data_IF_839082603061
#
_entry.id   IF_839082603061
#
_cell.length_a   1.000
_cell.length_b   1.000
_cell.length_c   1.000
_cell.angle_alpha   90.00
_cell.angle_beta   90.00
_cell.angle_gamma   90.00
#
_symmetry.space_group_name_H-M   'P 1'
#
loop_
_entity.id
_entity.type
_entity.pdbx_description
1 polymer ?
#
# COMPACT_ATOMS: atom_id res chain seq x y z
N UNK A 1 -121.84 8.45 -20.16
CA UNK A 1 -121.71 7.10 -20.62
C UNK A 1 -121.49 7.55 -22.31
N UNK A 2 -120.07 7.56 -21.96
CA UNK A 2 -119.02 7.16 -23.69
C UNK A 2 -119.90 7.04 -24.78
N UNK A 3 -119.83 7.72 -25.69
CA UNK A 3 -119.15 7.74 -27.05
C UNK A 3 -118.22 8.38 -27.73
N UNK A 4 -117.22 8.03 -28.30
CA UNK A 4 -117.64 7.85 -29.85
C UNK A 4 -116.38 7.05 -30.45
N UNK A 5 -116.75 6.39 -31.72
CA UNK A 5 -115.58 6.00 -32.49
C UNK A 5 -115.77 6.45 -34.13
N UNK A 6 -114.52 5.68 -34.74
CA UNK A 6 -114.62 6.13 -36.25
C UNK A 6 -113.45 7.15 -36.33
N UNK A 7 -112.32 6.81 -37.50
CA UNK A 7 -112.19 6.27 -38.67
C UNK A 7 -110.65 6.06 -38.75
N UNK A 8 -110.40 4.77 -39.76
CA UNK A 8 -110.04 4.24 -40.59
C UNK A 8 -109.14 4.36 -41.14
N UNK A 9 -108.61 3.13 -42.14
CA UNK A 9 -108.15 2.70 -42.85
C UNK A 9 -106.87 3.20 -44.12
N UNK A 10 -105.52 2.49 -44.15
CA UNK A 10 -105.35 2.03 -45.30
C UNK A 10 -104.46 1.08 -45.14
N UNK A 11 -104.41 -0.17 -45.35
CA UNK A 11 -102.93 -1.46 -46.00
C UNK A 11 -102.88 -1.26 -47.43
N UNK A 12 -101.66 -1.36 -47.25
CA UNK A 12 -100.45 -2.37 -48.14
C UNK A 12 -99.37 -1.56 -48.20
N UNK A 13 -98.48 -2.96 -47.85
CA UNK A 13 -97.59 -2.87 -49.41
C UNK A 13 -96.54 -4.50 -49.01
N UNK A 14 -96.65 -5.44 -48.96
CA UNK A 14 -95.52 -6.39 -49.61
C UNK A 14 -95.03 -7.12 -49.03
N UNK A 15 -95.57 -8.41 -48.47
CA UNK A 15 -94.65 -9.75 -48.07
C UNK A 15 -93.52 -9.78 -49.39
N UNK A 16 -92.01 -9.82 -48.79
CA UNK A 16 -91.10 -10.50 -49.15
C UNK A 16 -89.78 -9.92 -48.30
N UNK A 17 -88.87 -10.69 -47.86
CA UNK A 17 -87.69 -11.00 -47.13
C UNK A 17 -87.56 -10.32 -45.89
N UNK A 18 -88.22 -10.84 -44.41
CA UNK A 18 -87.47 -11.71 -43.84
C UNK A 18 -87.26 -12.74 -43.09
N UNK A 19 -87.06 -13.52 -43.64
CA UNK A 19 -86.34 -15.13 -43.41
C UNK A 19 -84.35 -14.99 -43.73
N UNK A 20 -84.22 -14.41 -44.09
CA UNK A 20 -82.75 -14.44 -44.77
C UNK A 20 -81.78 -13.51 -43.60
N UNK A 21 -82.03 -12.64 -43.13
CA UNK A 21 -81.55 -11.78 -42.38
C UNK A 21 -81.13 -12.32 -40.89
N UNK A 22 -81.74 -13.24 -40.10
CA UNK A 22 -81.44 -13.76 -38.81
C UNK A 22 -80.97 -14.83 -38.90
N UNK A 23 -80.51 -15.76 -40.03
CA UNK A 23 -79.43 -17.03 -39.61
C UNK A 23 -78.21 -16.35 -40.37
N UNK A 24 -78.03 -15.34 -40.94
CA UNK A 24 -76.86 -14.73 -41.45
C UNK A 24 -76.15 -14.20 -39.93
N UNK A 25 -76.76 -13.95 -39.03
CA UNK A 25 -76.54 -13.38 -38.56
C UNK A 25 -75.82 -14.51 -36.89
N UNK A 26 -76.82 -15.03 -36.79
CA UNK A 26 -76.19 -16.67 -36.32
C UNK A 26 -75.12 -17.12 -36.67
N UNK A 27 -75.34 -17.54 -38.08
CA UNK A 27 -73.95 -18.15 -39.16
C UNK A 27 -72.81 -17.27 -38.72
N UNK A 28 -72.53 -15.94 -38.53
CA UNK A 28 -71.51 -15.06 -38.98
C UNK A 28 -71.17 -15.17 -37.16
N UNK A 29 -71.54 -15.60 -36.19
CA UNK A 29 -71.20 -15.38 -34.33
C UNK A 29 -70.71 -16.97 -34.58
N UNK A 30 -71.18 -17.54 -35.14
CA UNK A 30 -70.64 -19.02 -34.90
C UNK A 30 -69.22 -19.55 -35.64
N UNK A 31 -69.17 -18.59 -37.16
CA UNK A 31 -68.04 -18.88 -37.84
C UNK A 31 -67.05 -17.78 -36.92
N UNK A 32 -66.90 -16.78 -36.44
CA UNK A 32 -66.14 -15.86 -35.88
C UNK A 32 -65.77 -16.69 -34.84
N UNK A 33 -66.78 -17.02 -33.68
CA UNK A 33 -66.11 -18.32 -32.62
C UNK A 33 -65.19 -19.28 -33.08
N UNK A 34 -65.84 -19.97 -34.16
CA UNK A 34 -64.65 -21.05 -34.24
C UNK A 34 -63.42 -20.67 -35.05
N UNK A 35 -63.05 -19.69 -35.65
CA UNK A 35 -61.87 -18.79 -36.48
C UNK A 35 -61.57 -18.05 -35.18
N UNK A 36 -61.91 -17.47 -33.97
CA UNK A 36 -60.94 -17.31 -33.05
C UNK A 36 -60.86 -18.63 -31.91
N UNK A 37 -61.07 -19.38 -32.01
CA UNK A 37 -60.71 -21.29 -31.41
C UNK A 37 -59.62 -21.45 -32.23
N UNK A 38 -59.74 -21.76 -33.60
CA UNK A 38 -58.69 -21.90 -34.80
C UNK A 38 -57.37 -20.83 -34.46
N UNK A 39 -57.29 -19.40 -34.21
CA UNK A 39 -56.44 -18.80 -34.48
C UNK A 39 -55.97 -19.11 -33.14
N UNK A 40 -56.80 -18.97 -32.10
CA UNK A 40 -56.17 -19.46 -30.93
C UNK A 40 -54.51 -20.45 -30.32
N UNK A 41 -55.48 -22.09 -31.30
CA UNK A 41 -54.75 -22.67 -31.42
C UNK A 41 -53.04 -22.66 -32.60
N UNK A 42 -53.27 -22.02 -33.31
CA UNK A 42 -52.38 -21.71 -34.53
C UNK A 42 -50.96 -20.77 -33.74
N UNK A 43 -51.54 -19.65 -32.59
CA UNK A 43 -50.70 -18.81 -32.01
C UNK A 43 -50.14 -19.74 -30.96
N UNK A 44 -50.84 -20.55 -30.61
CA UNK A 44 -50.04 -21.47 -29.40
C UNK A 44 -48.44 -22.44 -30.10
N UNK A 45 -48.92 -22.66 -31.15
CA UNK A 45 -47.95 -23.53 -32.12
C UNK A 45 -47.22 -22.83 -32.61
N UNK A 46 -46.84 -21.69 -32.49
CA UNK A 46 -45.88 -20.69 -33.37
C UNK A 46 -44.49 -20.56 -32.23
N UNK A 47 -43.69 -20.68 -33.17
CA UNK A 47 -42.29 -20.71 -32.17
C UNK A 47 -41.48 -19.93 -33.30
N UNK A 48 -40.01 -19.64 -32.28
CA UNK A 48 -39.27 -18.82 -33.26
C UNK A 48 -37.87 -19.99 -33.56
N UNK A 49 -37.68 -20.06 -34.79
CA UNK A 49 -36.89 -21.33 -34.89
C UNK A 49 -35.03 -20.57 -35.12
N UNK A 50 -34.32 -21.87 -34.08
CA UNK A 50 -32.95 -21.24 -33.53
C UNK A 50 -32.17 -21.74 -34.28
N UNK A 51 -30.88 -21.68 -35.04
CA UNK A 51 -30.14 -22.65 -35.69
C UNK A 51 -28.66 -23.01 -34.98
N UNK A 52 -28.18 -23.77 -34.99
CA UNK A 52 -26.97 -24.49 -34.47
C UNK A 52 -27.21 -25.22 -33.20
N UNK A 53 -26.62 -24.51 -32.19
CA UNK A 53 -26.88 -24.82 -30.59
C UNK A 53 -27.33 -23.21 -30.03
N UNK A 54 -27.96 -22.18 -31.11
CA UNK A 54 -28.90 -21.05 -30.37
C UNK A 54 -30.08 -21.84 -29.84
N UNK A 55 -30.60 -20.85 -28.88
CA UNK A 55 -31.53 -21.17 -28.27
C UNK A 55 -32.24 -19.58 -27.89
N UNK A 56 -33.38 -19.21 -27.04
CA UNK A 56 -34.02 -17.60 -26.79
C UNK A 56 -33.39 -16.77 -25.92
N UNK A 57 -31.92 -17.75 -25.03
CA UNK A 57 -31.04 -17.10 -24.28
C UNK A 57 -29.59 -16.73 -24.59
N UNK A 58 -29.64 -17.49 -25.50
CA UNK A 58 -28.16 -16.97 -26.47
C UNK A 58 -28.12 -17.38 -27.83
N UNK A 59 -28.89 -15.87 -28.63
CA UNK A 59 -28.99 -15.60 -30.09
C UNK A 59 -27.67 -15.44 -30.46
N UNK A 60 -27.27 -16.14 -31.14
CA UNK A 60 -25.67 -15.95 -32.40
C UNK A 60 -25.54 -15.51 -33.98
N UNK A 61 -26.91 -16.01 -34.14
CA UNK A 61 -27.44 -16.39 -35.82
C UNK A 61 -28.65 -15.83 -35.95
N UNK A 62 -28.47 -15.76 -37.34
CA UNK A 62 -30.41 -15.63 -37.70
C UNK A 62 -31.25 -16.04 -37.31
N UNK A 63 -32.26 -16.00 -36.75
CA UNK A 63 -33.41 -16.58 -36.31
C UNK A 63 -34.67 -16.50 -37.58
N UNK A 64 -34.71 -18.03 -37.64
CA UNK A 64 -36.07 -18.72 -39.21
C UNK A 64 -37.42 -18.26 -38.14
N UNK A 65 -38.25 -17.11 -38.65
CA UNK A 65 -39.41 -16.60 -38.33
C UNK A 65 -40.63 -17.05 -39.83
N UNK A 66 -41.14 -18.03 -39.21
CA UNK A 66 -42.05 -18.66 -40.33
C UNK A 66 -43.14 -17.60 -40.91
N UNK A 67 -43.65 -17.49 -42.01
CA UNK A 67 -44.02 -16.51 -42.45
C UNK A 67 -45.69 -16.90 -42.89
N UNK A 68 -46.41 -18.43 -42.68
CA UNK A 68 -47.48 -18.63 -42.55
C UNK A 68 -47.68 -20.13 -41.94
N UNK A 69 -48.65 -20.47 -40.87
CA UNK A 69 -48.77 -21.56 -39.96
C UNK A 69 -50.74 -22.09 -40.37
N UNK A 70 -50.71 -23.44 -40.71
CA UNK A 70 -52.09 -23.90 -40.48
C UNK A 70 -53.18 -23.40 -41.17
N UNK A 71 -52.02 -22.11 -43.05
CA UNK A 71 -53.23 -22.12 -43.87
C UNK A 71 -53.25 -20.35 -43.39
N UNK A 72 -52.79 -19.83 -42.17
CA UNK A 72 -52.57 -18.42 -41.82
C UNK A 72 -51.47 -17.52 -41.96
N UNK A 73 -51.53 -16.52 -42.53
CA UNK A 73 -50.48 -15.68 -42.84
C UNK A 73 -49.90 -15.10 -41.60
N UNK A 74 -48.39 -14.75 -40.90
CA UNK A 74 -48.25 -14.65 -39.79
C UNK A 74 -47.45 -13.27 -39.58
N UNK A 75 -47.34 -12.17 -39.43
CA UNK A 75 -46.43 -11.21 -39.74
C UNK A 75 -45.67 -10.96 -38.61
N UNK A 76 -44.44 -10.15 -38.69
CA UNK A 76 -43.22 -10.71 -37.16
C UNK A 76 -43.16 -8.94 -37.33
N UNK A 77 -43.20 -8.52 -36.04
CA UNK A 77 -42.29 -7.09 -36.03
C UNK A 77 -41.07 -7.12 -34.26
N UNK A 78 -40.54 -6.80 -34.75
CA UNK A 78 -39.59 -6.89 -33.89
C UNK A 78 -39.50 -5.15 -33.34
N UNK A 79 -39.38 -5.34 -32.13
CA UNK A 79 -39.21 -4.18 -30.71
C UNK A 79 -37.51 -3.15 -31.21
N UNK A 80 -36.83 -4.13 -31.61
CA UNK A 80 -35.13 -3.76 -31.86
C UNK A 80 -34.72 -3.62 -33.59
N UNK A 81 -35.52 -3.25 -34.29
CA UNK A 81 -35.24 -3.74 -35.66
C UNK A 81 -33.66 -3.85 -36.69
N UNK A 82 -32.75 -3.48 -35.75
CA UNK A 82 -31.45 -3.18 -36.00
C UNK A 82 -30.60 -4.35 -35.57
N UNK A 83 -31.26 -4.99 -34.02
CA UNK A 83 -31.16 -6.47 -33.44
C UNK A 83 -31.16 -6.97 -34.38
N UNK A 84 -32.13 -7.69 -33.93
CA UNK A 84 -33.15 -8.42 -35.39
C UNK A 84 -34.23 -7.95 -36.49
N UNK A 85 -33.78 -7.61 -37.48
CA UNK A 85 -35.22 -7.47 -38.21
C UNK A 85 -36.53 -8.11 -38.25
N UNK A 86 -37.40 -7.63 -38.77
CA UNK A 86 -38.88 -8.27 -39.14
C UNK A 86 -39.01 -9.64 -39.45
N UNK A 87 -37.66 -9.70 -40.34
CA UNK A 87 -37.30 -11.08 -41.32
C UNK A 87 -36.87 -11.75 -40.75
N UNK A 88 -36.14 -11.64 -38.85
CA UNK A 88 -35.18 -12.74 -38.42
C UNK A 88 -33.70 -12.26 -38.53
N UNK A 89 -32.84 -11.80 -39.79
CA UNK A 89 -31.75 -11.06 -39.24
C UNK A 89 -31.42 -10.97 -38.91
N UNK A 90 -30.28 -10.87 -37.88
CA UNK A 90 -29.15 -11.09 -37.40
C UNK A 90 -28.47 -9.42 -36.83
N UNK A 91 -27.53 -8.60 -36.16
CA UNK A 91 -26.80 -7.59 -37.04
C UNK A 91 -26.06 -7.66 -35.56
N UNK A 92 -25.14 -8.11 -35.17
CA UNK A 92 -24.38 -8.15 -33.68
C UNK A 92 -24.26 -6.64 -32.53
N UNK A 93 -24.99 -6.65 -31.80
CA UNK A 93 -25.19 -5.47 -30.91
C UNK A 93 -23.51 -5.46 -30.22
N UNK A 94 -23.35 -4.19 -30.10
CA UNK A 94 -21.98 -4.12 -29.25
C UNK A 94 -22.42 -4.41 -27.53
N UNK A 95 -23.10 -4.46 -26.91
CA UNK A 95 -23.64 -5.40 -25.89
C UNK A 95 -24.67 -6.11 -26.10
N UNK A 96 -25.23 -6.99 -24.53
CA UNK A 96 -26.08 -7.88 -24.44
C UNK A 96 -27.11 -6.90 -24.88
N UNK A 97 -28.28 -7.48 -25.69
CA UNK A 97 -29.21 -6.91 -25.86
C UNK A 97 -30.64 -8.04 -25.61
N UNK A 98 -31.56 -7.53 -25.10
CA UNK A 98 -33.31 -8.85 -25.15
C UNK A 98 -33.62 -7.87 -26.27
N UNK A 99 -34.13 -9.14 -27.04
CA UNK A 99 -35.07 -8.42 -28.63
C UNK A 99 -36.30 -8.88 -28.48
N UNK A 100 -37.74 -7.99 -28.19
CA UNK A 100 -39.17 -8.80 -28.04
C UNK A 100 -39.37 -8.67 -29.76
N UNK A 101 -39.64 -9.99 -30.09
CA UNK A 101 -40.37 -10.78 -31.49
C UNK A 101 -42.32 -10.03 -31.29
N UNK A 102 -42.98 -10.01 -32.15
CA UNK A 102 -44.45 -10.31 -31.54
C UNK A 102 -44.44 -10.63 -33.09
N UNK A 103 -45.33 -12.25 -33.22
CA UNK A 103 -45.67 -12.62 -34.17
C UNK A 103 -47.07 -11.93 -33.93
N UNK A 104 -47.98 -11.51 -34.95
CA UNK A 104 -49.41 -11.29 -35.58
C UNK A 104 -49.94 -12.00 -36.32
N UNK A 105 -51.53 -12.69 -35.98
CA UNK A 105 -51.83 -13.10 -37.12
C UNK A 105 -53.37 -12.72 -37.47
N UNK A 106 -53.52 -12.55 -38.04
CA UNK A 106 -55.30 -11.57 -38.55
C UNK A 106 -56.10 -12.23 -39.74
N UNK A 107 -57.53 -12.81 -39.34
CA UNK A 107 -58.13 -13.09 -40.68
C UNK A 107 -59.52 -12.31 -39.87
N UNK A 108 -60.35 -11.85 -40.96
CA UNK A 108 -61.71 -11.37 -40.46
C UNK A 108 -61.80 -10.68 -39.25
N UNK A 109 -61.21 -9.35 -39.27
CA UNK A 109 -60.43 -8.60 -38.44
C UNK A 109 -60.50 -8.87 -36.90
N UNK A 110 -60.04 -10.54 -37.02
CA UNK A 110 -59.38 -10.98 -35.45
C UNK A 110 -57.76 -10.62 -35.62
N UNK A 111 -57.22 -10.34 -34.64
CA UNK A 111 -55.86 -10.34 -34.11
C UNK A 111 -55.66 -11.10 -33.33
N UNK A 112 -54.38 -12.22 -33.48
CA UNK A 112 -53.85 -12.93 -32.55
C UNK A 112 -51.81 -12.54 -32.12
N UNK A 113 -51.67 -12.16 -30.89
CA UNK A 113 -50.41 -12.06 -31.15
C UNK A 113 -49.64 -12.97 -29.84
N UNK A 114 -48.39 -13.21 -30.71
CA UNK A 114 -47.69 -13.73 -28.89
C UNK A 114 -46.13 -13.37 -29.53
N UNK A 115 -45.73 -13.35 -27.89
CA UNK A 115 -44.21 -12.36 -27.97
C UNK A 115 -43.06 -13.64 -27.64
N UNK A 116 -42.34 -13.38 -28.09
CA UNK A 116 -40.73 -13.93 -27.65
C UNK A 116 -39.79 -12.97 -27.16
N UNK A 117 -39.19 -13.09 -26.12
CA UNK A 117 -38.16 -12.05 -26.31
C UNK A 117 -36.64 -13.32 -25.97
N UNK A 118 -36.01 -12.46 -26.49
CA UNK A 118 -34.69 -13.49 -27.38
C UNK A 118 -33.45 -12.75 -26.83
N UNK A 119 -32.73 -12.93 -26.03
CA UNK A 119 -31.35 -12.90 -25.46
C UNK A 119 -29.69 -12.72 -26.55
N UNK A 120 -29.69 -11.92 -27.66
CA UNK A 120 -28.77 -11.31 -28.11
C UNK A 120 -27.13 -11.12 -27.52
N UNK A 121 -26.17 -12.18 -27.37
CA UNK A 121 -25.10 -11.63 -27.02
C UNK A 121 -24.24 -10.16 -27.34
N UNK A 122 -24.03 -9.73 -26.99
CA UNK A 122 -23.24 -8.35 -27.44
C UNK A 122 -21.49 -9.07 -28.13
N UNK A 123 -20.89 -8.05 -28.81
CA UNK A 123 -19.58 -8.62 -29.37
C UNK A 123 -18.51 -7.77 -28.54
N UNK A 124 -19.36 -6.83 -27.17
CA UNK A 124 -18.22 -6.81 -26.48
C UNK A 124 -19.09 -7.30 -24.63
N UNK A 125 -18.87 -8.24 -24.16
CA UNK A 125 -19.66 -8.54 -23.31
C UNK A 125 -18.88 -7.68 -22.14
N UNK A 126 -19.81 -6.90 -21.07
CA UNK A 126 -19.54 -6.43 -19.78
C UNK A 126 -18.68 -6.50 -19.22
N UNK A 127 -17.26 -6.35 -19.34
CA UNK A 127 -15.98 -6.42 -18.83
C UNK A 127 -15.79 -6.42 -16.88
N UNK A 128 -15.50 -7.49 -16.47
CA UNK A 128 -15.52 -7.17 -14.68
C UNK A 128 -14.07 -6.64 -14.71
N UNK A 129 -13.90 -5.26 -13.92
CA UNK A 129 -13.03 -4.53 -13.66
C UNK A 129 -12.82 -4.32 -12.31
N UNK A 130 -11.66 -4.58 -11.63
CA UNK A 130 -11.48 -4.21 -10.23
C UNK A 130 -9.88 -3.43 -10.24
N UNK A 131 -9.98 -2.78 -9.12
CA UNK A 131 -9.20 -1.85 -8.66
C UNK A 131 -8.09 -2.48 -7.75
N UNK A 132 -6.66 -1.69 -7.88
CA UNK A 132 -5.53 -2.20 -7.36
C UNK A 132 -4.97 -0.91 -7.41
N UNK A 133 -4.96 -0.87 -5.44
CA UNK A 133 -4.43 0.42 -4.98
C UNK A 133 -3.05 0.59 -4.28
N UNK A 134 -2.33 1.28 -4.89
CA UNK A 134 -1.09 0.94 -4.12
C UNK A 134 -0.47 2.21 -3.06
N UNK A 135 -0.28 1.51 -1.65
CA UNK A 135 -0.18 2.50 -0.70
C UNK A 135 1.26 2.67 -0.66
N UNK A 136 1.98 3.58 -0.83
CA UNK A 136 3.57 3.88 -0.94
C UNK A 136 4.25 4.09 0.91
N UNK A 137 3.05 4.26 1.57
CA UNK A 137 3.27 3.97 3.30
C UNK A 137 4.14 4.62 3.63
N UNK A 138 4.21 6.00 2.78
CA UNK A 138 4.94 7.29 2.90
C UNK A 138 3.79 8.91 2.79
N UNK A 139 2.85 8.67 3.29
CA UNK A 139 2.17 9.87 3.18
C UNK A 139 1.22 10.35 1.97
N UNK A 140 1.92 10.02 1.11
CA UNK A 140 1.86 10.11 -0.71
C UNK A 140 0.30 9.46 -0.93
N UNK A 141 -0.76 10.31 -1.64
CA UNK A 141 -1.97 9.68 -2.28
C UNK A 141 -2.07 7.95 -2.80
N UNK A 142 -2.83 7.74 -2.88
CA UNK A 142 -2.85 5.96 -3.25
C UNK A 142 -2.95 6.27 -4.92
N UNK A 143 -2.05 5.69 -5.60
CA UNK A 143 -1.99 5.21 -6.92
C UNK A 143 -3.09 3.98 -7.11
N UNK A 144 -3.82 4.33 -8.39
CA UNK A 144 -5.06 3.12 -8.98
C UNK A 144 -4.90 2.77 -10.17
N UNK A 145 -4.49 1.67 -10.27
CA UNK A 145 -4.73 0.92 -11.88
C UNK A 145 -6.16 -0.54 -11.69
N UNK A 146 -6.87 -0.31 -12.99
CA UNK A 146 -7.72 -0.87 -13.24
C UNK A 146 -7.66 -1.77 -14.29
N UNK A 147 -7.76 -2.76 -13.48
CA UNK A 147 -7.55 -4.68 -14.03
C UNK A 147 -8.65 -5.28 -14.49
N UNK A 148 -8.69 -5.64 -15.64
CA UNK A 148 -9.57 -6.88 -16.02
C UNK A 148 -9.69 -8.23 -15.23
N UNK A 149 -10.69 -8.53 -14.96
CA UNK A 149 -10.57 -9.91 -13.98
C UNK A 149 -9.78 -11.09 -14.60
N UNK A 150 -9.13 -11.64 -14.22
CA UNK A 150 -8.22 -13.01 -14.65
C UNK A 150 -6.69 -12.49 -15.12
N UNK A 151 -6.82 -11.00 -15.37
CA UNK A 151 -5.25 -10.42 -15.78
C UNK A 151 -4.31 -10.28 -14.37
N UNK A 152 -3.54 -10.00 -14.84
CA UNK A 152 -2.06 -9.50 -13.52
C UNK A 152 -1.71 -8.19 -13.91
N UNK A 153 -1.65 -7.62 -12.94
CA UNK A 153 -1.52 -6.21 -12.59
C UNK A 153 0.31 -5.74 -13.10
N UNK A 154 0.50 -4.57 -13.60
CA UNK A 154 1.97 -4.33 -13.59
C UNK A 154 2.69 -3.48 -12.85
N UNK A 155 3.70 -3.88 -11.61
CA UNK A 155 4.50 -3.11 -10.73
C UNK A 155 4.72 -2.17 -11.25
N UNK A 156 4.37 -0.86 -10.40
CA UNK A 156 4.74 0.53 -10.65
C UNK A 156 6.19 0.66 -10.40
N UNK A 157 6.80 1.83 -11.19
CA UNK A 157 8.60 1.73 -10.79
C UNK A 157 8.93 2.43 -9.61
N UNK A 158 9.92 1.50 -9.03
CA UNK A 158 10.44 1.09 -7.76
C UNK A 158 10.15 2.97 -7.50
N UNK A 159 9.80 3.45 -6.09
CA UNK A 159 9.75 4.97 -5.34
C UNK A 159 11.12 4.72 -4.94
N UNK A 160 10.98 6.27 -4.73
CA UNK A 160 11.80 6.87 -4.07
C UNK A 160 11.61 7.61 -2.93
N UNK A 161 12.24 7.48 -1.29
CA UNK A 161 12.19 8.28 -0.36
C UNK A 161 13.43 8.48 0.38
N UNK A 162 13.43 9.91 0.66
CA UNK A 162 14.52 10.34 1.52
C UNK A 162 15.30 9.35 2.92
N UNK A 163 16.31 8.94 3.12
CA UNK A 163 16.47 8.16 4.08
C UNK A 163 16.01 6.61 4.06
N UNK A 164 15.17 6.14 3.07
CA UNK A 164 15.03 4.83 2.95
C UNK A 164 15.24 4.70 1.63
N UNK A 165 15.60 2.80 1.86
CA UNK A 165 15.73 1.63 0.74
C UNK A 165 14.30 1.12 0.38
N UNK A 166 13.69 1.12 -0.67
CA UNK A 166 12.68 0.46 -0.64
C UNK A 166 12.71 -0.99 -1.22
N UNK A 167 12.08 -1.95 -0.34
CA UNK A 167 12.44 -3.60 -0.20
C UNK A 167 11.53 -4.04 -1.33
N UNK A 168 10.30 -3.37 -1.45
CA UNK A 168 9.40 -4.29 -2.68
C UNK A 168 7.86 -3.97 -1.94
N UNK A 169 6.83 -4.65 -2.66
CA UNK A 169 5.81 -4.57 -2.44
C UNK A 169 4.83 -5.86 -1.83
N UNK A 170 3.76 -5.67 -0.92
CA UNK A 170 3.42 -6.60 0.17
C UNK A 170 1.93 -6.41 0.38
N UNK A 171 1.55 -7.42 0.23
CA UNK A 171 0.02 -8.04 0.07
C UNK A 171 -1.12 -7.14 1.15
N UNK A 172 -0.38 -6.97 1.97
CA UNK A 172 -1.19 -6.13 3.45
C UNK A 172 -0.25 -5.54 4.46
N UNK A 173 -0.85 -4.42 5.10
CA UNK A 173 -0.14 -3.69 5.90
C UNK A 173 0.84 -3.98 6.91
N UNK A 174 0.80 -5.42 7.01
CA UNK A 174 1.84 -6.12 8.02
C UNK A 174 3.54 -6.16 7.75
N UNK A 175 3.49 -5.83 5.96
CA UNK A 175 4.44 -6.15 5.52
C UNK A 175 5.33 -7.72 5.58
N UNK A 176 4.80 -9.02 5.70
CA UNK A 176 5.27 -10.12 6.28
C UNK A 176 5.29 -11.18 4.72
N UNK A 177 4.07 -10.54 3.74
CA UNK A 177 4.14 -11.61 2.61
C UNK A 177 4.07 -10.73 1.38
N UNK A 178 5.24 -10.72 0.48
CA UNK A 178 5.70 -10.36 -0.85
C UNK A 178 4.29 -10.49 -1.67
N UNK A 179 3.58 -9.48 -2.21
CA UNK A 179 3.07 -9.01 -3.21
C UNK A 179 3.48 -9.68 -4.48
N UNK A 180 2.93 -10.81 -5.23
CA UNK A 180 2.86 -11.55 -6.41
C UNK A 180 2.22 -10.66 -7.31
N UNK A 181 2.63 -9.90 -8.30
CA UNK A 181 2.63 -9.81 -9.34
C UNK A 181 2.15 -10.48 -10.64
N UNK A 182 2.49 -11.74 -10.43
CA UNK A 182 1.90 -13.37 -11.61
C UNK A 182 0.62 -13.18 -11.15
N UNK A 183 0.27 -13.08 -10.01
CA UNK A 183 -0.93 -13.42 -9.38
C UNK A 183 -2.21 -12.77 -10.34
N UNK A 184 -3.37 -13.94 -10.83
CA UNK A 184 -4.48 -13.02 -11.52
C UNK A 184 -5.17 -12.25 -10.52
N UNK A 185 -5.96 -10.94 -11.05
CA UNK A 185 -6.48 -10.55 -9.92
C UNK A 185 -8.35 -10.54 -10.39
N UNK A 186 -8.36 -10.62 -9.37
CA UNK A 186 -10.02 -11.43 -9.47
C UNK A 186 -10.66 -10.82 -8.22
N UNK A 187 -10.72 -9.87 -7.91
CA UNK A 187 -10.96 -9.37 -6.83
C UNK A 187 -10.09 -7.44 -6.42
N UNK A 188 -11.00 -6.48 -5.72
CA UNK A 188 -10.17 -5.61 -5.50
C UNK A 188 -8.65 -5.66 -4.46
N UNK A 189 -7.74 -5.27 -4.76
CA UNK A 189 -6.66 -5.36 -3.77
C UNK A 189 -6.07 -4.25 -3.70
N UNK A 190 -5.58 -4.27 -2.19
CA UNK A 190 -4.01 -2.84 -1.48
C UNK A 190 -3.30 -3.75 -1.56
N UNK A 191 -2.30 -2.70 -2.31
CA UNK A 191 -0.73 -3.61 -2.02
C UNK A 191 -0.23 -2.19 -1.36
N UNK A 192 1.24 -2.90 -0.67
CA UNK A 192 1.62 -1.46 0.74
C UNK A 192 3.05 -1.59 0.26
N UNK A 193 3.77 -0.66 -0.14
CA UNK A 193 5.04 -0.37 0.17
C UNK A 193 6.26 -1.10 1.58
N UNK A 194 7.38 -1.85 1.24
CA UNK A 194 8.01 -1.88 2.23
C UNK A 194 8.91 -0.78 1.82
N UNK A 195 9.72 -0.38 3.47
CA UNK A 195 10.71 0.59 3.36
C UNK A 195 11.56 0.41 4.50
N UNK A 196 12.66 0.15 3.92
CA UNK A 196 13.88 0.08 5.73
C UNK A 196 14.67 1.14 5.43
N UNK A 197 15.17 1.93 6.71
CA UNK A 197 16.00 2.95 6.87
C UNK A 197 17.63 2.39 6.54
N UNK A 198 17.93 3.68 5.75
CA UNK A 198 18.88 3.87 5.19
C UNK A 198 20.32 4.04 6.37
N UNK A 199 20.51 3.26 7.01
CA UNK A 199 21.93 3.56 8.40
C UNK A 199 22.65 3.42 8.00
N UNK A 200 23.94 4.37 9.10
CA UNK A 200 25.36 4.23 9.01
C UNK A 200 25.71 3.67 10.44
N UNK A 201 27.38 4.03 10.42
CA UNK A 201 27.77 3.70 11.62
C UNK A 201 28.56 5.03 12.09
N UNK A 202 28.46 4.96 13.53
CA UNK A 202 29.74 5.38 14.28
C UNK A 202 30.54 4.88 15.51
N UNK A 203 31.63 4.70 14.48
CA UNK A 203 32.94 4.13 15.60
C UNK A 203 33.65 5.30 16.61
N UNK A 204 33.75 5.10 17.72
CA UNK A 204 34.88 5.89 18.75
C UNK A 204 36.27 4.97 19.07
N UNK A 205 37.05 5.66 18.82
CA UNK A 205 38.18 4.74 19.40
C UNK A 205 39.19 5.59 20.34
N UNK A 206 39.55 5.42 21.34
CA UNK A 206 40.27 5.75 22.49
C UNK A 206 41.75 5.15 22.19
N UNK A 207 42.57 5.86 22.13
CA UNK A 207 44.30 5.59 22.15
C UNK A 207 44.13 4.65 20.92
N UNK A 208 43.31 4.22 19.78
CA UNK A 208 43.42 3.35 18.58
C UNK A 208 42.36 2.22 18.51
N UNK A 209 42.15 1.91 20.08
CA UNK A 209 41.44 0.77 20.72
C UNK A 209 39.39 1.42 20.24
N UNK A 210 38.68 0.40 20.32
CA UNK A 210 37.09 0.33 20.50
C UNK A 210 36.68 1.09 21.83
N UNK A 211 36.21 2.26 21.63
CA UNK A 211 35.83 2.60 23.08
C UNK A 211 34.17 2.02 22.94
N UNK A 212 33.29 1.35 23.60
CA UNK A 212 32.06 1.14 23.55
C UNK A 212 31.82 0.57 22.30
N UNK A 213 30.37 0.42 22.31
CA UNK A 213 29.83 -0.46 21.52
C UNK A 213 29.63 0.37 19.72
N UNK A 214 29.62 0.37 18.60
CA UNK A 214 29.37 1.20 17.40
C UNK A 214 28.14 1.14 17.33
N UNK A 215 27.48 2.68 17.52
CA UNK A 215 26.51 3.34 17.08
C UNK A 215 26.12 3.54 15.91
N UNK A 216 24.89 2.98 15.02
CA UNK A 216 23.81 2.75 14.53
C UNK A 216 23.08 3.72 14.26
N UNK A 217 23.20 4.66 13.14
CA UNK A 217 21.97 5.87 13.09
C UNK A 217 21.81 5.87 11.48
N UNK A 218 19.96 6.41 11.82
CA UNK A 218 19.33 6.64 10.32
C UNK A 218 19.74 7.60 9.86
N UNK A 219 19.69 7.88 8.20
CA UNK A 219 20.48 8.81 7.46
C UNK A 219 19.80 9.95 7.82
N UNK A 220 20.23 10.89 8.26
CA UNK A 220 19.98 12.63 8.27
C UNK A 220 19.45 12.83 9.54
N UNK A 221 19.72 11.68 10.50
CA UNK A 221 19.38 11.58 12.22
C UNK A 221 20.25 13.02 12.73
N UNK A 222 19.76 13.62 13.62
CA UNK A 222 20.70 14.26 14.44
C UNK A 222 21.76 13.63 14.93
N UNK A 223 23.17 13.71 15.31
CA UNK A 223 24.03 13.01 16.22
C UNK A 223 24.29 13.68 17.51
N UNK A 224 24.43 13.25 17.93
CA UNK A 224 24.72 13.36 19.58
C UNK A 224 25.81 12.92 20.21
N UNK A 225 27.06 13.86 20.49
CA UNK A 225 28.40 13.51 20.63
C UNK A 225 28.06 12.69 21.96
N UNK A 226 29.25 11.80 21.80
CA UNK A 226 29.22 10.65 23.32
C UNK A 226 30.10 11.45 24.35
N UNK A 227 29.61 11.97 25.56
CA UNK A 227 30.74 12.19 26.60
C UNK A 227 31.71 11.82 26.47
N UNK A 228 32.58 12.51 27.18
CA UNK A 228 34.51 12.74 27.05
C UNK A 228 34.05 11.54 28.05
N UNK A 229 35.35 9.75 27.95
CA UNK A 229 35.71 9.14 28.91
C UNK A 229 36.82 10.07 29.45
N UNK A 230 36.65 9.33 31.05
CA UNK A 230 37.46 9.24 32.00
C UNK A 230 38.74 8.57 32.14
N UNK A 231 39.57 8.71 32.37
CA UNK A 231 40.11 7.79 33.07
C UNK A 231 41.71 8.90 33.83
N UNK A 232 41.35 7.55 35.31
CA UNK A 232 42.25 8.07 36.56
C UNK A 232 44.02 8.51 36.48
N UNK A 233 44.31 9.63 36.55
CA UNK A 233 45.70 9.79 36.02
C UNK A 233 45.93 10.15 34.67
N UNK A 234 44.60 10.18 33.90
CA UNK A 234 45.23 10.90 32.40
C UNK A 234 43.97 12.29 32.26
N UNK A 235 44.49 13.23 31.66
CA UNK A 235 43.47 13.74 31.05
C UNK A 235 43.09 13.30 29.07
N UNK A 236 41.65 13.41 29.00
CA UNK A 236 41.53 13.03 28.28
C UNK A 236 41.36 14.60 27.27
N UNK A 237 42.10 14.46 25.64
CA UNK A 237 42.61 15.80 24.72
C UNK A 237 40.99 16.10 24.24
N UNK A 238 39.92 15.63 24.44
CA UNK A 238 38.93 16.12 23.48
C UNK A 238 38.73 14.81 22.58
N UNK A 239 37.59 14.35 21.69
CA UNK A 239 37.50 13.97 20.35
C UNK A 239 37.91 14.56 19.18
N UNK A 240 39.28 13.91 18.62
CA UNK A 240 39.56 14.95 17.46
C UNK A 240 38.71 15.14 16.51
N UNK A 241 37.71 14.14 16.18
CA UNK A 241 37.39 14.42 14.69
C UNK A 241 35.88 14.92 14.87
N UNK A 242 35.55 15.91 14.24
CA UNK A 242 34.48 16.91 14.33
C UNK A 242 33.44 16.09 13.89
N UNK A 243 32.59 15.65 14.45
CA UNK A 243 31.24 15.45 13.76
C UNK A 243 30.06 16.40 12.93
N UNK A 244 29.73 15.81 12.49
CA UNK A 244 28.74 16.73 11.77
C UNK A 244 27.37 16.42 12.21
N UNK A 245 26.32 17.55 12.11
CA UNK A 245 25.12 17.68 12.73
C UNK A 245 24.06 16.76 12.75
N UNK A 246 24.43 16.12 11.70
CA UNK A 246 23.07 14.82 11.43
C UNK A 246 24.46 13.86 10.47
N UNK A 247 23.34 12.55 10.72
CA UNK A 247 24.52 11.65 10.13
C UNK A 247 24.35 12.23 8.63
N UNK A 248 25.87 11.41 7.85
CA UNK A 248 25.95 11.45 6.36
C UNK A 248 25.80 10.32 5.79
N UNK A 249 25.80 10.19 3.94
CA UNK A 249 25.71 8.82 3.86
C UNK A 249 26.98 8.22 3.60
N UNK A 250 27.59 8.48 5.06
CA UNK A 250 29.10 7.32 5.22
C UNK A 250 29.21 6.82 6.67
N UNK A 251 30.13 5.69 6.78
CA UNK A 251 30.46 5.60 8.01
C UNK A 251 31.18 6.60 8.56
N UNK A 252 31.50 7.22 9.69
CA UNK A 252 32.36 7.66 10.56
C UNK A 252 32.88 7.46 11.33
N UNK A 253 34.26 7.99 12.07
CA UNK A 253 35.48 7.39 12.94
C UNK A 253 36.00 8.31 13.56
N UNK A 254 35.49 8.52 15.05
CA UNK A 254 35.51 9.29 15.74
C UNK A 254 36.98 8.76 16.76
N UNK A 255 37.71 9.71 16.99
CA UNK A 255 39.57 9.03 17.52
C UNK A 255 39.32 10.09 18.65
N UNK A 256 39.89 9.64 19.91
CA UNK A 256 40.17 10.43 21.34
C UNK A 256 41.54 9.15 21.95
N UNK A 257 42.53 10.77 22.57
CA UNK A 257 43.42 10.26 22.80
C UNK A 257 43.84 10.99 24.29
N UNK A 258 44.11 9.87 25.34
CA UNK A 258 44.44 9.93 26.61
C UNK A 258 45.88 10.66 26.60
N UNK A 259 46.50 11.24 27.58
CA UNK A 259 47.99 12.21 27.94
C UNK A 259 47.41 11.72 29.22
N UNK A 260 48.74 10.92 29.55
CA UNK A 260 49.02 11.13 31.36
C UNK A 260 49.13 12.05 31.94
N UNK A 261 48.70 12.16 32.84
CA UNK A 261 48.87 13.51 34.02
C UNK A 261 50.54 13.49 34.33
N UNK A 262 51.10 14.69 34.57
CA UNK A 262 51.66 14.89 35.14
C UNK A 262 52.12 16.02 36.16
N UNK A 263 52.94 15.52 37.15
CA UNK A 263 53.10 16.30 38.77
C UNK A 263 54.16 16.78 39.33
N UNK A 264 54.82 18.03 39.46
CA UNK A 264 55.89 18.55 40.40
C UNK A 264 56.52 17.79 41.33
N UNK A 265 57.13 17.35 41.54
CA UNK A 265 58.29 16.86 42.47
C UNK A 265 59.01 18.33 42.75
N UNK A 266 59.29 18.60 43.87
CA UNK A 266 60.08 19.70 44.26
C UNK A 266 60.78 19.33 45.47
N UNK A 267 62.34 19.57 45.57
CA UNK A 267 63.30 19.03 46.76
C UNK A 267 64.10 20.26 47.44
N UNK A 268 63.92 20.50 48.47
CA UNK A 268 64.35 21.81 49.24
C UNK A 268 65.20 21.45 50.17
N UNK A 269 65.99 22.04 51.38
CA UNK A 269 66.69 21.74 52.40
C UNK A 269 65.59 22.28 53.21
N UNK A 270 66.51 22.10 54.63
CA UNK A 270 65.98 22.91 55.85
C UNK A 270 65.07 24.44 55.88
N UNK A 271 65.94 24.68 55.07
CA UNK A 271 65.54 26.37 55.16
C UNK A 271 64.54 26.99 53.37
N UNK A 272 63.80 25.58 52.97
CA UNK A 272 63.12 25.81 51.91
C UNK A 272 63.74 26.13 50.59
N UNK A 273 65.09 26.56 50.32
CA UNK A 273 66.11 26.54 49.39
C UNK A 273 65.62 25.28 48.49
N UNK A 274 65.64 25.62 47.25
CA UNK A 274 65.46 25.01 46.12
C UNK A 274 66.68 23.95 45.74
N UNK A 275 66.12 22.30 45.76
CA UNK A 275 67.89 21.97 45.71
C UNK A 275 67.71 21.34 43.94
N UNK A 276 66.52 20.67 43.74
CA UNK A 276 65.84 20.04 42.80
C UNK A 276 64.32 20.28 42.27
N UNK A 277 64.25 20.27 41.12
CA UNK A 277 62.13 20.51 40.58
C UNK A 277 62.41 19.76 39.24
N UNK A 278 61.44 18.76 38.93
CA UNK A 278 61.12 18.00 37.73
C UNK A 278 59.54 17.28 38.01
N UNK A 279 59.19 17.09 36.57
CA UNK A 279 57.82 16.59 36.83
C UNK A 279 57.70 14.80 36.11
N UNK A 280 56.82 14.51 37.44
CA UNK A 280 56.88 12.77 36.85
C UNK A 280 55.06 12.45 36.36
N UNK A 281 55.09 11.24 35.72
CA UNK A 281 53.78 10.70 35.36
C UNK A 281 53.30 10.43 36.40
N UNK A 282 51.62 10.73 36.54
CA UNK A 282 51.03 9.85 37.45
C UNK A 282 51.60 8.42 37.78
N UNK A 283 51.40 7.97 39.01
CA UNK A 283 51.50 6.98 39.35
C UNK A 283 52.94 6.43 39.33
N UNK A 284 54.18 7.46 39.52
CA UNK A 284 55.12 7.16 38.89
C UNK A 284 56.22 7.38 40.53
N UNK A 285 56.90 6.67 40.98
CA UNK A 285 58.03 7.01 42.27
C UNK A 285 58.71 8.02 41.51
N UNK A 286 58.68 9.22 42.05
CA UNK A 286 59.42 10.56 42.06
C UNK A 286 61.06 10.02 42.73
N UNK A 287 61.77 10.68 41.54
CA UNK A 287 63.81 10.34 41.45
C UNK A 287 63.88 11.71 41.88
N UNK A 288 65.01 11.68 42.98
CA UNK A 288 65.80 12.50 43.02
C UNK A 288 67.26 12.46 42.53
N UNK A 289 67.39 13.46 41.26
CA UNK A 289 68.68 13.21 40.89
C UNK A 289 69.54 14.29 40.92
N UNK A 290 69.15 15.45 41.82
CA UNK A 290 69.93 16.52 42.16
C UNK A 290 71.29 16.06 43.09
N UNK A 291 72.17 17.02 43.55
CA UNK A 291 73.09 17.19 44.57
C UNK A 291 72.48 16.94 45.85
N UNK A 292 73.08 15.78 46.77
CA UNK A 292 72.36 15.40 48.15
C UNK A 292 72.65 16.76 49.12
N UNK A 293 71.95 17.02 49.88
CA UNK A 293 72.12 18.45 50.50
C UNK A 293 73.03 18.04 51.32
N UNK A 294 73.15 18.77 52.08
CA UNK A 294 74.39 18.88 53.11
C UNK A 294 74.23 20.23 54.37
N UNK A 295 74.34 19.67 55.58
CA UNK A 295 74.29 20.55 56.62
C UNK A 295 75.47 21.10 57.32
N UNK A 296 75.95 22.24 57.43
CA UNK A 296 77.12 22.95 57.86
C UNK A 296 77.18 21.65 59.36
N UNK A 297 78.82 22.01 60.18
CA UNK A 297 78.48 20.79 61.36
C UNK A 297 78.72 22.35 62.14
N UNK A 298 78.35 21.96 63.59
CA UNK A 298 79.19 22.95 64.26
C UNK A 298 79.87 22.35 65.31
N UNK A 299 80.48 23.04 66.30
CA UNK A 299 81.63 23.06 67.49
C UNK A 299 81.25 21.47 67.86
N UNK A 300 79.90 21.35 68.28
CA UNK A 300 79.57 20.03 69.36
C UNK A 300 78.63 18.64 67.92
N UNK A 301 78.69 19.28 66.72
CA UNK A 301 77.78 18.17 65.81
C UNK A 301 77.76 17.90 64.70
N UNK A 302 78.09 17.03 63.69
CA UNK A 302 77.40 16.72 62.67
C UNK A 302 76.50 16.58 62.32
N UNK A 303 76.09 16.70 60.91
CA UNK A 303 74.84 16.25 60.61
C UNK A 303 74.59 15.01 59.37
N UNK A 304 74.13 14.12 59.20
CA UNK A 304 74.05 13.07 58.33
C UNK A 304 72.79 13.40 58.02
N UNK A 305 72.71 13.68 56.20
CA UNK A 305 71.45 13.28 55.48
C UNK A 305 70.30 12.01 55.73
N UNK A 306 69.64 11.92 56.43
CA UNK A 306 68.24 10.59 56.44
C UNK A 306 67.70 10.54 55.82
N UNK A 307 67.19 11.34 54.21
CA UNK A 307 66.03 11.23 53.57
C UNK A 307 65.28 12.52 53.41
N UNK A 308 64.44 11.87 52.72
CA UNK A 308 63.15 13.35 52.75
C UNK A 308 62.38 12.99 53.97
N UNK A 309 61.73 14.57 54.14
CA UNK A 309 60.26 14.61 55.50
C UNK A 309 58.66 13.50 54.50
N UNK A 310 58.80 13.49 53.61
CA UNK A 310 57.63 12.31 53.22
C UNK A 310 58.13 11.64 52.46
N UNK A 311 57.60 10.31 52.51
CA UNK A 311 57.64 8.81 52.13
C UNK A 311 57.54 9.34 50.45
N UNK A 312 59.10 8.42 49.83
CA UNK A 312 58.49 8.80 47.97
C UNK A 312 57.83 7.40 47.81
N UNK A 313 56.67 8.10 47.69
CA UNK A 313 55.47 7.50 47.29
C UNK A 313 54.98 7.72 45.90
N UNK A 314 54.12 6.97 45.49
CA UNK A 314 53.94 7.28 44.09
C UNK A 314 52.72 8.70 43.44
N UNK A 315 53.30 8.88 42.57
CA UNK A 315 53.00 10.48 42.60
C UNK A 315 51.57 10.94 41.92
N UNK A 316 50.71 11.71 43.12
CA UNK A 316 49.40 11.38 42.60
C UNK A 316 48.87 13.16 42.53
N UNK A 317 50.09 13.78 42.99
CA UNK A 317 49.68 15.48 43.16
C UNK A 317 51.03 15.81 43.54
N UNK A 318 51.03 17.34 43.22
CA UNK A 318 52.33 18.01 43.25
C UNK A 318 52.84 17.46 44.63
N UNK A 319 54.64 17.34 45.11
CA UNK A 319 54.99 17.15 46.30
C UNK A 319 55.73 17.73 46.54
N UNK A 320 56.35 17.85 48.04
CA UNK A 320 57.79 19.11 48.49
C UNK A 320 58.21 17.90 49.52
N UNK A 321 59.41 17.75 48.86
CA UNK A 321 60.05 17.01 49.47
C UNK A 321 61.45 17.95 50.52
N UNK A 322 61.29 17.81 51.81
CA UNK A 322 62.46 18.40 52.95
C UNK A 322 63.02 17.82 53.22
N UNK A 323 64.28 18.05 53.31
CA UNK A 323 65.78 17.82 53.64
C UNK A 323 65.61 17.19 54.81
N UNK A 324 65.66 16.06 55.63
CA UNK A 324 66.09 15.35 56.86
C UNK A 324 67.63 15.16 57.38
N UNK A 325 67.64 15.45 58.02
CA UNK A 325 69.19 15.07 58.94
C UNK A 325 68.85 14.38 60.15
N UNK A 326 70.01 13.58 60.06
CA UNK A 326 70.38 13.20 61.99
C UNK A 326 71.91 13.87 62.27
N UNK A 327 71.51 14.31 63.27
CA UNK A 327 72.29 15.16 64.32
C UNK A 327 73.35 14.06 65.05
N UNK A 328 74.60 13.88 64.87
CA UNK A 328 75.88 13.55 65.70
C UNK A 328 76.69 14.44 66.42
N UNK A 329 76.87 13.56 67.64
CA UNK A 329 77.80 14.16 68.78
C UNK A 329 78.99 14.18 67.94
N UNK A 330 80.22 15.30 68.29
CA UNK A 330 81.68 15.13 68.01
C UNK A 330 81.98 14.46 69.23
N UNK A 331 82.75 13.96 69.01
CA UNK A 331 84.13 12.95 70.42
C UNK A 331 85.21 14.25 70.93
#
# INVERSE_FOLDING_TARGET
MTKKFIKIIKKAVLFVGTGLFLFALTACSTTIKNTNRKMNNVIKTLEVQYRGTDDKDSVTQNVRLISKVDGYDVFWFSDKPNVISNEGKLTLPKEDQTVKLTAKVIRDNITKVKTFNLKVAGTNPPTTIYLVMFNYNDGSPLEQHEITWGHTVVPPYNPTRAGHRFVGWYDSASLTTEFDFETPITKHVMVYAKWEFVQYSITYLVDDVLYGDVELYDLGDAIIPRPEPTKVGHTFLGWQTVLPSKMPKEDLVVKGYFIVNTYEARFVDTDNKLLYATTFNYGTNPVFEGVLPTMASTELYDYNFIGWALTVDEVTLNHLYVAQFEQVAKN
#
